data_IF_006506454378
#
_entry.id   IF_006506454378
#
_cell.length_a   1.000
_cell.length_b   1.000
_cell.length_c   1.000
_cell.angle_alpha   90.00
_cell.angle_beta   90.00
_cell.angle_gamma   90.00
#
_symmetry.space_group_name_H-M   'P 1'
#
loop_
_entity.id
_entity.type
_entity.pdbx_description
1 polymer ?
#
# COMPACT_ATOMS: atom_id res chain seq x y z
N UNK A 1 19.73 30.65 11.42
CA UNK A 1 20.24 29.37 10.58
C UNK A 1 18.81 28.63 10.47
N UNK A 2 17.82 28.60 10.41
CA UNK A 2 17.11 27.74 10.39
C UNK A 2 17.68 26.11 9.70
N UNK A 3 17.60 24.86 10.36
CA UNK A 3 18.36 23.84 9.58
C UNK A 3 16.64 22.82 9.42
N UNK A 4 16.64 23.42 8.33
CA UNK A 4 16.05 22.53 7.29
C UNK A 4 15.94 20.71 7.34
N UNK A 5 15.25 20.52 8.70
CA UNK A 5 15.61 19.05 9.02
C UNK A 5 14.92 17.87 7.67
N UNK A 6 15.70 18.05 6.69
CA UNK A 6 15.30 17.27 5.25
C UNK A 6 14.63 15.57 6.33
N UNK A 7 13.10 15.69 6.35
CA UNK A 7 12.69 14.69 6.60
C UNK A 7 12.09 14.12 5.21
N UNK A 8 13.14 13.75 4.32
CA UNK A 8 12.84 13.44 2.63
C UNK A 8 12.79 11.95 3.17
N UNK A 9 12.20 11.35 2.76
CA UNK A 9 12.03 9.52 2.50
C UNK A 9 12.08 8.66 3.49
N UNK A 10 10.32 8.90 4.05
CA UNK A 10 10.48 7.61 4.17
C UNK A 10 9.12 6.40 3.59
N UNK A 11 9.52 6.29 2.75
CA UNK A 11 8.59 5.58 1.92
C UNK A 11 8.76 4.99 0.43
N UNK A 12 8.78 3.28 0.64
CA UNK A 12 9.13 3.58 -1.26
C UNK A 12 8.73 1.87 -1.00
N UNK A 13 9.12 1.45 -2.42
CA UNK A 13 8.72 0.28 -3.10
C UNK A 13 9.37 -1.14 -2.81
N UNK A 14 8.31 -2.26 -2.52
CA UNK A 14 8.64 -3.20 -3.58
C UNK A 14 7.04 -3.50 -4.42
N UNK A 15 7.39 -3.34 -5.61
CA UNK A 15 6.75 -4.56 -6.30
C UNK A 15 7.92 -5.49 -7.14
N UNK A 16 7.44 -7.03 -6.69
CA UNK A 16 8.56 -7.53 -7.20
C UNK A 16 9.09 -8.59 -6.33
N UNK A 17 9.00 -8.71 -5.32
CA UNK A 17 9.37 -9.61 -4.23
C UNK A 17 7.96 -10.74 -3.87
N UNK A 18 8.57 -12.18 -4.41
CA UNK A 18 7.64 -13.27 -4.36
C UNK A 18 6.91 -13.19 -2.83
N UNK A 19 5.50 -14.01 -3.28
CA UNK A 19 5.21 -13.71 -1.65
C UNK A 19 5.56 -14.85 -0.52
N UNK A 20 6.53 -14.18 0.32
CA UNK A 20 7.13 -15.32 1.21
C UNK A 20 5.87 -15.81 2.04
N UNK A 21 4.83 -16.75 1.71
CA UNK A 21 4.31 -17.05 2.50
C UNK A 21 4.62 -17.94 3.94
N UNK A 22 4.31 -16.29 4.62
CA UNK A 22 4.19 -16.88 6.30
C UNK A 22 3.37 -18.58 6.56
N UNK A 23 3.57 -19.71 5.90
CA UNK A 23 2.59 -20.56 6.14
C UNK A 23 3.86 -21.29 6.93
N UNK A 24 3.24 -21.76 8.37
CA UNK A 24 4.12 -23.06 8.84
C UNK A 24 3.33 -23.82 7.98
N UNK A 25 3.85 -24.98 7.25
CA UNK A 25 3.61 -26.14 6.19
C UNK A 25 2.92 -26.19 5.06
N UNK A 26 3.98 -25.68 4.01
CA UNK A 26 4.13 -26.62 2.73
C UNK A 26 4.99 -25.75 1.83
N UNK A 27 6.12 -25.98 1.20
CA UNK A 27 6.92 -25.34 0.04
C UNK A 27 6.16 -25.27 -1.07
N UNK A 28 5.79 -23.77 -1.14
CA UNK A 28 5.58 -23.29 -2.15
C UNK A 28 6.60 -23.07 -3.19
N UNK A 29 7.24 -23.32 -4.23
CA UNK A 29 8.24 -22.59 -4.92
C UNK A 29 8.36 -21.43 -5.13
N UNK A 30 8.87 -20.46 -4.39
CA UNK A 30 9.37 -19.20 -4.30
C UNK A 30 9.99 -19.01 -6.19
N UNK A 31 9.27 -18.63 -7.28
CA UNK A 31 9.43 -18.38 -8.16
C UNK A 31 10.09 -17.11 -7.94
N UNK A 32 11.63 -16.59 -7.76
CA UNK A 32 12.71 -15.65 -7.41
C UNK A 32 12.79 -15.49 -9.21
N UNK A 33 11.67 -15.13 -9.98
CA UNK A 33 12.25 -13.76 -11.23
C UNK A 33 12.33 -12.25 -10.42
N UNK A 34 13.49 -11.68 -10.84
CA UNK A 34 13.91 -10.70 -10.40
C UNK A 34 12.87 -9.68 -11.38
N UNK A 35 11.54 -9.52 -10.92
CA UNK A 35 10.61 -8.83 -12.27
C UNK A 35 10.95 -7.57 -11.93
N UNK A 36 11.57 -7.09 -13.13
CA UNK A 36 11.31 -5.54 -13.22
C UNK A 36 9.98 -5.04 -13.51
N UNK A 37 10.21 -4.45 -12.77
CA UNK A 37 8.93 -3.80 -12.02
C UNK A 37 8.01 -2.78 -12.49
N UNK A 38 7.22 -3.80 -13.04
CA UNK A 38 6.51 -2.59 -14.71
C UNK A 38 4.87 -2.07 -14.11
N UNK A 39 5.39 -1.12 -12.87
CA UNK A 39 4.53 -0.70 -12.12
C UNK A 39 4.06 0.55 -12.67
N UNK A 40 3.29 1.06 -12.76
CA UNK A 40 2.67 2.57 -13.08
C UNK A 40 1.81 3.12 -11.83
N UNK A 41 1.15 4.51 -11.93
CA UNK A 41 0.76 4.88 -10.88
C UNK A 41 -0.13 5.69 -11.47
N UNK A 42 -0.97 6.40 -12.03
CA UNK A 42 -1.55 7.61 -12.40
C UNK A 42 -2.54 8.53 -11.27
N UNK A 43 -2.00 9.60 -10.89
CA UNK A 43 -3.00 10.15 -9.89
C UNK A 43 -3.82 11.35 -10.75
N UNK A 44 -5.42 11.54 -10.19
CA UNK A 44 -6.38 12.12 -10.79
C UNK A 44 -7.27 12.93 -9.56
N UNK A 45 -7.51 14.27 -9.99
CA UNK A 45 -8.14 14.77 -9.53
C UNK A 45 -7.48 15.51 -8.00
N UNK A 46 -6.27 16.03 -8.57
CA UNK A 46 -5.57 16.86 -7.58
C UNK A 46 -5.54 18.26 -8.20
N UNK A 47 -5.33 19.36 -7.20
CA UNK A 47 -5.43 20.89 -7.39
C UNK A 47 -4.74 20.78 -7.83
N UNK A 48 -4.13 22.07 -8.65
CA UNK A 48 -3.30 22.94 -8.79
C UNK A 48 -2.11 22.61 -8.00
N UNK A 49 -0.81 22.92 -8.78
CA UNK A 49 0.29 22.55 -7.76
C UNK A 49 0.43 21.52 -6.89
N UNK A 50 -0.81 20.56 -5.94
CA UNK A 50 -0.01 19.03 -5.93
C UNK A 50 0.14 18.29 -6.72
N UNK A 51 0.82 17.12 -6.17
CA UNK A 51 1.98 16.35 -7.01
C UNK A 51 1.73 15.20 -6.02
N UNK A 52 1.43 13.86 -6.19
CA UNK A 52 1.75 12.70 -6.11
C UNK A 52 2.24 11.90 -6.30
N UNK A 53 3.50 11.41 -5.74
CA UNK A 53 4.70 10.71 -6.73
C UNK A 53 4.63 9.43 -6.12
N UNK A 54 5.15 8.67 -6.64
CA UNK A 54 5.72 7.09 -5.80
C UNK A 54 7.08 7.61 -5.70
N UNK A 55 7.44 7.04 -4.15
CA UNK A 55 8.74 7.51 -3.44
C UNK A 55 10.12 7.05 -4.84
N UNK A 56 10.18 6.20 -4.96
CA UNK A 56 11.00 6.01 -6.05
C UNK A 56 11.41 6.45 -6.96
N UNK A 57 10.48 7.59 -7.44
CA UNK A 57 10.30 8.89 -8.44
C UNK A 57 10.80 9.96 -8.14
N UNK A 58 11.01 10.00 -6.56
CA UNK A 58 11.79 10.94 -5.65
C UNK A 58 12.90 10.04 -5.27
N UNK A 59 13.43 8.83 -5.01
CA UNK A 59 14.27 8.48 -4.73
C UNK A 59 15.62 8.77 -5.75
N UNK A 60 17.16 9.60 -5.25
CA UNK A 60 17.67 9.69 -6.08
C UNK A 60 18.84 8.75 -6.39
N UNK A 61 19.36 8.19 -5.28
CA UNK A 61 20.81 7.66 -4.66
C UNK A 61 19.69 6.17 -4.55
N UNK A 62 21.11 5.32 -4.74
CA UNK A 62 21.21 3.78 -4.40
C UNK A 62 20.84 3.35 -2.98
N UNK A 63 21.42 4.61 -2.07
CA UNK A 63 20.73 4.22 -0.29
C UNK A 63 19.92 4.58 -0.33
N UNK A 64 18.66 5.34 -0.55
CA UNK A 64 17.87 5.47 -0.87
C UNK A 64 16.47 4.74 -1.17
N UNK A 65 17.45 4.35 -2.53
CA UNK A 65 16.41 3.11 -2.89
C UNK A 65 16.38 1.60 -2.20
N UNK A 66 17.34 1.52 -1.50
CA UNK A 66 17.84 0.48 -0.73
C UNK A 66 16.74 0.65 0.91
N UNK A 67 16.85 1.84 1.30
CA UNK A 67 16.21 2.05 2.31
C UNK A 67 14.55 1.73 2.51
N UNK A 68 14.15 2.66 1.17
CA UNK A 68 12.69 2.39 0.63
C UNK A 68 12.14 0.88 0.84
N UNK A 69 13.38 0.01 0.33
CA UNK A 69 12.85 -1.17 0.23
C UNK A 69 12.72 -1.58 1.60
N UNK A 70 13.50 -1.42 2.52
CA UNK A 70 14.05 -1.90 3.94
C UNK A 70 12.52 -1.39 4.75
N UNK A 71 12.26 0.12 4.12
CA UNK A 71 10.00 0.51 4.99
C UNK A 71 9.37 -0.43 4.38
N UNK A 72 9.40 -0.78 3.44
CA UNK A 72 8.13 -1.71 3.00
C UNK A 72 8.34 -3.29 3.27
N UNK A 73 9.40 -3.66 3.97
CA UNK A 73 9.70 -4.83 4.29
C UNK A 73 9.35 -4.23 6.24
N UNK A 74 9.68 -2.98 6.37
CA UNK A 74 8.93 -3.17 8.06
C UNK A 74 7.87 -3.04 8.40
N UNK A 75 6.72 -2.18 7.18
CA UNK A 75 5.84 -1.98 7.35
C UNK A 75 4.91 -3.14 6.95
N UNK A 76 5.52 -4.24 6.06
CA UNK A 76 4.77 -5.52 5.86
C UNK A 76 4.70 -6.43 7.37
N UNK A 77 6.33 -5.80 8.12
CA UNK A 77 6.21 -6.86 9.23
C UNK A 77 5.28 -5.99 10.44
N UNK A 78 4.88 -5.06 9.96
CA UNK A 78 4.01 -4.26 11.14
C UNK A 78 2.43 -4.40 10.72
N UNK A 79 2.34 -4.09 9.75
CA UNK A 79 0.76 -4.88 9.20
C UNK A 79 0.50 -6.03 10.04
N UNK A 80 1.08 -7.02 9.49
CA UNK A 80 0.94 -8.37 9.77
C UNK A 80 0.86 -8.66 11.84
N UNK A 81 1.78 -8.09 11.99
CA UNK A 81 1.74 -8.10 13.59
C UNK A 81 1.05 -7.34 14.36
N UNK A 82 0.27 -6.35 14.01
CA UNK A 82 -1.05 -5.31 14.60
C UNK A 82 -2.12 -4.98 14.40
N UNK A 83 -2.26 -6.05 12.86
CA UNK A 83 -3.47 -5.47 11.88
C UNK A 83 -4.40 -7.05 11.97
N UNK A 84 -5.59 -6.97 12.42
CA UNK A 84 -5.96 -8.48 11.93
C UNK A 84 -6.97 -7.91 10.77
N UNK A 85 -5.86 -8.41 9.72
CA UNK A 85 -6.43 -8.56 8.26
C UNK A 85 -7.74 -9.15 8.00
N UNK A 86 -8.03 -10.31 8.56
CA UNK A 86 -9.43 -11.02 8.36
C UNK A 86 -10.41 -10.40 9.01
N UNK A 87 -10.55 -10.05 9.94
CA UNK A 87 -11.48 -9.05 10.53
C UNK A 87 -11.70 -7.87 9.47
N UNK A 88 -10.02 -7.12 9.43
CA UNK A 88 -10.14 -5.87 8.59
C UNK A 88 -10.82 -6.13 7.07
N UNK A 89 -11.24 -7.23 6.21
CA UNK A 89 -11.55 -7.29 5.23
C UNK A 89 -12.71 -8.03 5.25
N UNK A 90 -13.13 -8.38 6.08
CA UNK A 90 -14.52 -8.81 6.17
C UNK A 90 -15.58 -7.86 6.78
N UNK A 91 -14.91 -7.12 7.78
CA UNK A 91 -16.14 -5.63 7.91
C UNK A 91 -15.74 -5.04 7.12
N UNK A 92 -15.01 -4.45 6.11
CA UNK A 92 -14.87 -3.81 4.97
C UNK A 92 -15.83 -3.65 3.83
N UNK A 93 -15.77 -5.70 3.29
CA UNK A 93 -16.37 -5.91 2.16
C UNK A 93 -17.65 -6.80 2.58
N UNK A 94 -18.64 -6.71 3.62
CA UNK A 94 -19.44 -6.67 4.46
C UNK A 94 -19.78 -8.56 3.72
N UNK A 95 -18.92 -9.42 4.00
CA UNK A 95 -18.82 -10.61 3.74
C UNK A 95 -19.93 -11.69 4.81
N UNK A 96 -20.66 -12.75 4.18
CA UNK A 96 -21.39 -13.59 5.76
C UNK A 96 -20.66 -14.40 6.79
N UNK A 97 -20.90 -14.39 7.96
CA UNK A 97 -20.29 -15.60 8.83
C UNK A 97 -19.46 -16.51 8.25
N UNK A 98 -20.16 -17.18 7.58
CA UNK A 98 -19.46 -18.95 6.54
C UNK A 98 -18.51 -17.83 5.62
N UNK A 99 -18.64 -17.19 5.15
CA UNK A 99 -17.60 -16.28 4.52
C UNK A 99 -16.41 -15.73 5.43
N UNK A 100 -16.26 -15.35 6.50
CA UNK A 100 -15.59 -15.33 7.31
C UNK A 100 -14.55 -16.12 7.87
N UNK A 101 -14.63 -17.38 7.96
CA UNK A 101 -14.01 -18.31 8.49
C UNK A 101 -13.25 -19.23 8.04
N UNK A 102 -13.14 -19.32 6.13
CA UNK A 102 -12.48 -20.08 5.68
C UNK A 102 -11.68 -19.11 4.20
N UNK A 103 -11.67 -17.64 4.94
CA UNK A 103 -10.59 -17.17 4.09
C UNK A 103 -9.62 -16.65 4.74
N UNK A 104 -7.75 -16.53 4.04
CA UNK A 104 -6.94 -16.07 4.29
C UNK A 104 -6.84 -15.38 3.78
N UNK A 105 -6.38 -14.13 4.25
CA UNK A 105 -5.87 -12.63 3.51
C UNK A 105 -4.44 -12.70 3.15
N UNK A 106 -4.26 -11.86 2.03
CA UNK A 106 -2.71 -11.53 1.54
C UNK A 106 -2.21 -10.61 1.36
N UNK A 107 -1.24 -10.43 1.59
CA UNK A 107 -0.55 -8.47 1.15
C UNK A 107 -0.46 -8.70 -0.22
N UNK A 108 -0.99 -8.85 -1.40
CA UNK A 108 -0.48 -8.54 -2.66
C UNK A 108 1.03 -7.48 -3.18
N UNK A 109 0.16 -6.53 -2.46
CA UNK A 109 1.26 -5.43 -2.80
C UNK A 109 1.37 -4.06 -2.00
N UNK A 110 2.32 -3.47 -1.79
CA UNK A 110 3.04 -2.05 -1.08
C UNK A 110 3.43 -1.16 -2.15
N UNK A 111 2.93 -0.37 -1.69
CA UNK A 111 3.34 1.07 -2.83
C UNK A 111 3.70 2.34 -1.68
N UNK A 112 4.34 3.12 -1.79
CA UNK A 112 4.71 3.97 -1.21
C UNK A 112 4.55 5.13 -1.77
N UNK A 113 3.88 6.65 -1.77
CA UNK A 113 3.91 8.16 -2.11
C UNK A 113 4.20 9.06 -1.17
N UNK A 114 4.57 9.99 -1.74
CA UNK A 114 5.03 11.42 -1.52
C UNK A 114 4.22 12.09 -1.72
N UNK A 115 3.42 13.54 -1.15
CA UNK A 115 2.71 14.30 -1.59
C UNK A 115 3.55 15.61 -1.45
N UNK A 116 3.70 15.82 -2.52
CA UNK A 116 4.21 17.02 -2.87
C UNK A 116 3.87 18.63 -2.39
N UNK A 117 4.12 19.25 -2.10
CA UNK A 117 3.31 21.13 -1.24
C UNK A 117 2.84 21.42 -1.96
N UNK A 118 1.76 21.58 -1.55
CA UNK A 118 0.21 22.21 -3.01
C UNK A 118 -0.36 22.78 -2.12
N UNK A 119 -1.51 23.11 -2.83
CA UNK A 119 -3.20 23.41 -2.11
C UNK A 119 -3.84 22.38 -2.19
N UNK A 120 -4.32 21.68 -1.07
CA UNK A 120 -5.58 20.59 -1.28
C UNK A 120 -6.36 20.83 -0.51
N UNK A 121 -7.85 21.27 -1.66
CA UNK A 121 -9.08 21.02 -1.05
C UNK A 121 -9.45 20.16 -0.22
N UNK A 122 -10.28 20.33 1.00
CA UNK A 122 -10.74 19.11 1.99
C UNK A 122 -11.67 18.11 1.15
N UNK A 123 -12.87 18.50 0.25
CA UNK A 123 -13.58 18.32 -0.72
C UNK A 123 -12.62 17.59 -1.74
N UNK A 124 -11.56 17.73 -2.13
CA UNK A 124 -11.11 17.15 -3.39
C UNK A 124 -11.48 15.98 -3.34
N UNK A 125 -11.65 15.37 -4.71
CA UNK A 125 -11.39 13.71 -4.82
C UNK A 125 -10.44 13.13 -5.49
N UNK A 126 -9.63 12.29 -5.10
CA UNK A 126 -8.32 12.11 -5.54
C UNK A 126 -8.28 10.62 -5.69
N UNK A 127 -8.05 10.33 -7.14
CA UNK A 127 -8.32 9.22 -7.74
C UNK A 127 -6.72 8.60 -7.67
N UNK A 128 -6.28 7.14 -6.92
CA UNK A 128 -4.29 6.91 -7.06
C UNK A 128 -5.09 5.36 -7.92
N UNK A 129 -4.55 5.41 -8.83
CA UNK A 129 -4.90 3.82 -9.80
C UNK A 129 -3.55 3.42 -9.73
N UNK A 130 -3.24 2.19 -9.58
CA UNK A 130 -2.07 1.17 -9.43
C UNK A 130 -1.84 0.31 -10.19
N UNK A 131 -1.65 0.47 -11.28
CA UNK A 131 -1.13 -1.18 -12.45
C UNK A 131 0.71 -1.75 -11.95
N UNK A 132 -0.03 -2.93 -12.19
CA UNK A 132 1.43 -4.15 -11.96
C UNK A 132 0.71 -5.47 -12.31
N UNK A 133 1.79 -6.28 -13.32
CA UNK A 133 1.48 -7.56 -13.53
C UNK A 133 1.22 -8.19 -12.13
N UNK A 134 1.33 -8.01 -10.90
CA UNK A 134 0.83 -8.98 -10.11
C UNK A 134 -0.26 -8.34 -9.29
N UNK A 135 -0.68 -7.01 -9.62
CA UNK A 135 -2.18 -6.99 -9.34
C UNK A 135 -2.92 -7.29 -10.75
N UNK A 136 -2.54 -7.63 -11.14
CA UNK A 136 -3.42 -8.27 -12.72
C UNK A 136 -3.75 -9.29 -12.63
N UNK A 137 -2.79 -10.52 -12.12
CA UNK A 137 -2.51 -11.92 -11.48
C UNK A 137 -3.08 -11.85 -10.63
N UNK A 138 -3.52 -11.16 -9.12
CA UNK A 138 -3.97 -11.28 -7.96
C UNK A 138 -5.88 -10.98 -8.38
N UNK A 139 -6.09 -9.94 -9.20
CA UNK A 139 -7.53 -9.52 -9.17
C UNK A 139 -8.12 -9.62 -10.12
N UNK A 140 -9.77 -9.85 -10.35
CA UNK A 140 -10.46 -10.17 -11.51
C UNK A 140 -11.02 -8.45 -11.45
N UNK A 141 -11.93 -8.31 -13.02
CA UNK A 141 -12.46 -6.88 -13.34
C UNK A 141 -13.48 -6.64 -12.32
N UNK A 142 -13.71 -5.55 -12.01
CA UNK A 142 -15.18 -5.30 -11.08
C UNK A 142 -14.28 -5.64 -9.76
N UNK A 143 -14.04 -6.28 -9.09
CA UNK A 143 -13.23 -6.79 -7.98
C UNK A 143 -13.33 -6.01 -6.56
N UNK A 144 -14.03 -6.18 -6.01
CA UNK A 144 -13.77 -4.75 -4.89
C UNK A 144 -12.87 -5.57 -4.06
N UNK A 145 -11.98 -4.87 -3.48
CA UNK A 145 -11.32 -5.24 -2.36
C UNK A 145 -10.61 -4.16 -1.19
N UNK A 146 -9.84 -4.68 -0.39
CA UNK A 146 -9.52 -3.61 1.07
C UNK A 146 -8.38 -2.78 0.74
N UNK A 147 -7.84 -1.94 0.99
CA UNK A 147 -6.40 -1.28 0.90
C UNK A 147 -6.22 -0.90 2.20
N UNK A 148 -5.04 -0.92 3.03
CA UNK A 148 -4.76 0.04 4.21
C UNK A 148 -3.99 1.08 3.73
N UNK A 149 -4.01 2.33 4.07
CA UNK A 149 -2.86 3.23 4.15
C UNK A 149 -2.38 3.29 5.38
N UNK A 150 -0.71 2.67 5.31
CA UNK A 150 -0.18 3.31 6.30
C UNK A 150 0.70 4.71 6.30
N UNK A 151 0.27 5.03 7.78
CA UNK A 151 1.11 6.26 7.86
C UNK A 151 2.23 6.34 8.99
N UNK A 152 3.21 6.65 8.46
CA UNK A 152 4.70 6.24 9.23
C UNK A 152 5.02 7.61 9.93
N UNK A 153 4.98 7.65 11.76
CA UNK A 153 4.91 7.92 13.21
C UNK A 153 6.33 7.71 13.45
N UNK A 154 7.30 8.88 13.18
CA UNK A 154 8.49 8.89 14.26
C UNK A 154 8.15 9.61 15.41
N UNK A 155 8.52 9.12 16.71
CA UNK A 155 9.08 9.09 17.51
C UNK A 155 9.88 10.32 18.33
N UNK A 156 10.00 10.67 19.54
CA UNK A 156 10.97 11.51 20.25
C UNK A 156 12.25 10.48 19.92
N UNK A 157 12.84 9.19 20.02
CA UNK A 157 13.75 8.34 20.03
C UNK A 157 14.57 8.08 18.59
N UNK A 158 13.13 8.41 17.98
CA UNK A 158 13.56 7.83 16.20
C UNK A 158 12.95 6.75 15.48
N UNK A 159 12.55 6.16 16.15
CA UNK A 159 11.36 5.00 16.01
C UNK A 159 10.52 5.41 15.23
N UNK A 160 10.67 4.22 14.10
CA UNK A 160 9.19 4.54 13.31
C UNK A 160 8.09 3.71 13.84
N UNK A 161 6.88 4.03 14.07
CA UNK A 161 5.59 3.03 13.98
C UNK A 161 4.55 3.75 13.07
N UNK A 162 3.55 2.98 13.14
CA UNK A 162 2.31 3.18 11.59
C UNK A 162 1.58 3.41 12.44
N UNK A 163 0.05 4.07 11.71
CA UNK A 163 -1.10 4.71 12.03
C UNK A 163 -2.03 3.62 10.29
N UNK A 164 -2.81 2.72 10.68
CA UNK A 164 -3.64 2.39 9.71
C UNK A 164 -4.97 2.76 9.31
N UNK A 165 -5.07 3.18 7.97
CA UNK A 165 -6.31 3.74 7.73
C UNK A 165 -7.05 2.43 6.44
N UNK A 166 -7.93 1.84 6.98
CA UNK A 166 -8.85 1.32 6.04
C UNK A 166 -9.48 1.85 4.75
N UNK A 167 -9.52 1.28 3.61
CA UNK A 167 -10.00 1.93 2.56
C UNK A 167 -10.49 0.89 1.22
N UNK A 168 -11.92 1.34 1.15
CA UNK A 168 -12.29 0.62 -0.13
C UNK A 168 -11.47 0.91 -1.46
N UNK A 169 -11.41 0.12 -2.20
CA UNK A 169 -11.07 0.04 -3.43
C UNK A 169 -11.44 -1.27 -4.56
N UNK A 170 -11.62 -0.87 -5.80
CA UNK A 170 -11.91 -1.60 -6.72
C UNK A 170 -11.07 -2.02 -7.53
N UNK A 171 -10.82 -2.62 -8.50
CA UNK A 171 -9.61 -3.59 -9.17
C UNK A 171 -10.48 -3.11 -10.57
N UNK A 172 -10.69 -1.83 -11.46
CA UNK A 172 -10.62 -1.95 -12.57
C UNK A 172 -10.15 -1.16 -14.05
N UNK A 173 -10.57 -2.02 -15.08
CA UNK A 173 -9.54 -1.37 -16.39
C UNK A 173 -7.52 -1.41 -15.84
N UNK A 174 -7.53 -3.17 -15.71
CA UNK A 174 -6.40 -3.46 -15.25
C UNK A 174 -5.66 -2.80 -14.40
N UNK A 175 -6.52 -2.25 -13.30
CA UNK A 175 -5.64 -1.17 -12.04
C UNK A 175 -6.74 -1.04 -10.62
N UNK A 176 -6.01 -1.26 -9.52
CA UNK A 176 -6.44 -0.77 -8.63
C UNK A 176 -6.80 0.57 -8.29
N UNK A 177 -7.93 0.85 -7.96
CA UNK A 177 -8.36 2.30 -7.52
C UNK A 177 -8.52 2.41 -6.08
N UNK A 178 -8.04 3.46 -6.15
CA UNK A 178 -8.56 4.16 -4.24
C UNK A 178 -8.61 5.22 -4.74
N UNK A 179 -9.72 5.72 -4.16
CA UNK A 179 -10.59 7.27 -4.38
C UNK A 179 -10.06 7.35 -2.42
N UNK A 180 -9.92 8.90 -2.62
CA UNK A 180 -9.43 9.12 -1.61
C UNK A 180 -9.84 10.74 -1.17
N UNK A 181 -10.24 11.20 -0.12
CA UNK A 181 -10.59 13.34 0.02
C UNK A 181 -9.34 13.74 -0.12
N UNK A 182 -8.96 15.01 -0.16
CA UNK A 182 -8.21 15.84 0.04
C UNK A 182 -8.15 15.77 1.49
N UNK A 183 -9.07 15.68 2.20
CA UNK A 183 -8.81 15.58 3.96
C UNK A 183 -7.86 14.28 4.55
N UNK A 184 -8.22 13.21 3.55
CA UNK A 184 -7.94 12.11 4.44
C UNK A 184 -6.33 12.48 3.47
N UNK A 185 -6.05 12.98 2.37
CA UNK A 185 -4.75 13.12 2.27
C UNK A 185 -3.18 13.81 3.21
N UNK A 186 -4.27 15.18 3.61
CA UNK A 186 -3.88 16.05 4.46
C UNK A 186 -3.72 15.21 5.72
N UNK A 187 -4.71 14.64 6.06
CA UNK A 187 -4.38 13.61 7.57
C UNK A 187 -3.23 12.09 7.70
N UNK A 188 -2.65 12.17 6.28
CA UNK A 188 -2.01 10.76 5.73
C UNK A 188 -0.22 11.82 6.00
N UNK A 189 -0.34 12.73 5.87
CA UNK A 189 0.58 13.88 6.08
C UNK A 189 1.68 14.00 4.13
N UNK A 190 3.14 13.92 4.65
CA UNK A 190 3.94 14.34 3.32
C UNK A 190 4.14 12.41 2.92
N UNK A 191 4.15 11.57 3.41
CA UNK A 191 4.37 10.59 3.34
C UNK A 191 3.40 9.16 3.65
N UNK A 192 3.07 8.15 2.52
CA UNK A 192 2.05 7.23 3.10
C UNK A 192 2.14 5.65 2.05
N UNK A 193 2.06 4.72 3.00
CA UNK A 193 2.07 3.59 1.62
C UNK A 193 0.75 2.58 2.08
N UNK A 194 0.45 2.48 0.18
CA UNK A 194 -0.78 1.76 -0.01
C UNK A 194 -0.43 0.09 0.51
N UNK A 195 -1.31 -0.51 0.76
CA UNK A 195 -1.14 -2.04 1.05
C UNK A 195 -2.55 -2.66 0.22
N UNK A 196 -2.18 -3.32 -0.85
CA UNK A 196 -3.51 -3.85 -1.23
C UNK A 196 -3.67 -5.44 -0.70
N UNK A 197 -5.05 -5.89 -0.44
CA UNK A 197 -5.16 -7.03 0.36
C UNK A 197 -5.96 -8.05 -0.22
N UNK A 198 -6.19 -8.81 -0.63
CA UNK A 198 -6.92 -10.46 -1.54
C UNK A 198 -6.84 -10.71 -0.38
N UNK A 199 -8.33 -11.45 -0.55
CA UNK A 199 -8.87 -12.50 0.12
C UNK A 199 -8.57 -13.81 -1.20
N UNK A 200 -8.56 -14.99 -0.17
CA UNK A 200 -8.13 -16.23 -1.06
C UNK A 200 -9.02 -17.12 -0.16
N UNK A 201 -9.62 -17.94 -0.82
CA UNK A 201 -10.84 -18.78 -0.67
C UNK A 201 -9.53 -19.89 -0.48
N UNK A 202 -9.71 -20.68 1.01
CA UNK A 202 -8.85 -21.80 1.33
C UNK A 202 -9.62 -22.76 1.13
N UNK A 203 -8.81 -23.71 0.23
CA UNK A 203 -9.66 -24.91 -0.37
C UNK A 203 -9.65 -25.62 1.27
N UNK A 204 -11.37 -26.51 1.56
CA UNK A 204 -11.64 -27.27 2.47
C UNK A 204 -10.38 -28.13 2.14
N UNK A 205 -9.89 -29.05 3.34
CA UNK A 205 -9.21 -30.03 3.02
C UNK A 205 -9.75 -31.46 3.42
#
# INVERSE_FOLDING_TARGET
MKRIASFVLTAALVLGMGVSAFATGVPSKVVQDEVKVDASVTVSGLDAGVEIKRVEEVAKTTEEIKKVKEDYKNVRTDVVDKVDLKKTVSEMLAGTEEQKENVKVEIVAVQGFTVLPGRLADSSNVEIAMKSKILDAAYTENEKLVVLVAVPKVDASGKVTYTYTKIKAVYKNGKVRVDLTGKQLKDFGSTFTVIALKQVKQKAV
#
